data_IF_636037028761
#
_entry.id   IF_636037028761
#
_cell.length_a   1.000
_cell.length_b   1.000
_cell.length_c   1.000
_cell.angle_alpha   90.00
_cell.angle_beta   90.00
_cell.angle_gamma   90.00
#
_symmetry.space_group_name_H-M   'P 1'
#
loop_
_entity.id
_entity.type
_entity.pdbx_description
1 polymer ?
#
# COMPACT_ATOMS: atom_id res chain seq x y z
N UNK A 1 4.47 0.75 1.16
CA UNK A 1 3.77 2.09 1.15
C UNK A 1 3.72 3.73 1.68
N UNK A 2 3.30 4.77 1.27
CA UNK A 2 3.33 5.94 2.02
C UNK A 2 1.88 6.52 2.14
N UNK A 3 1.92 7.15 3.18
CA UNK A 3 0.67 8.07 3.01
C UNK A 3 0.84 9.04 3.59
N UNK A 4 0.59 10.14 2.50
CA UNK A 4 0.66 11.11 2.61
C UNK A 4 -0.21 12.19 3.00
N UNK A 5 0.13 12.48 4.55
CA UNK A 5 -1.25 13.03 5.13
C UNK A 5 -1.95 14.36 4.99
N UNK A 6 -0.87 15.87 4.08
CA UNK A 6 -1.30 16.82 4.05
C UNK A 6 -2.00 16.88 2.71
N UNK A 7 -2.65 15.32 2.09
CA UNK A 7 -3.17 15.78 0.57
C UNK A 7 -4.33 14.64 0.51
N UNK A 8 -4.39 13.77 1.66
CA UNK A 8 -4.70 12.26 2.07
C UNK A 8 -4.52 11.73 0.76
N UNK A 9 -3.03 11.40 0.49
CA UNK A 9 -2.69 10.40 -0.86
C UNK A 9 -2.17 9.54 -0.36
N UNK A 10 -1.80 8.46 -0.81
CA UNK A 10 -1.36 6.87 -0.61
C UNK A 10 -0.77 6.79 -1.41
N UNK A 11 0.57 6.54 -1.52
CA UNK A 11 1.63 6.20 -2.71
C UNK A 11 1.42 4.85 -2.35
N UNK A 12 1.43 4.34 -3.71
CA UNK A 12 1.44 2.43 -3.49
C UNK A 12 2.44 2.10 -4.81
N UNK A 13 3.85 1.49 -4.38
CA UNK A 13 4.66 0.66 -5.32
C UNK A 13 4.08 -0.56 -5.88
N UNK A 14 4.56 -0.63 -6.98
CA UNK A 14 3.79 -2.29 -7.91
C UNK A 14 4.69 -3.25 -6.68
N UNK A 15 5.48 -3.18 -5.76
CA UNK A 15 5.46 -4.67 -4.87
C UNK A 15 4.44 -4.55 -4.01
N UNK A 16 3.71 -3.15 -3.74
CA UNK A 16 2.40 -3.23 -2.80
C UNK A 16 1.26 -3.70 -3.42
N UNK A 17 0.99 -3.28 -4.56
CA UNK A 17 0.31 -3.71 -5.74
C UNK A 17 -0.13 -5.23 -5.99
N UNK A 18 1.26 -5.76 -6.08
CA UNK A 18 1.21 -7.54 -6.27
C UNK A 18 1.14 -8.30 -5.15
N UNK A 19 1.31 -7.38 -4.04
CA UNK A 19 1.48 -8.30 -2.59
C UNK A 19 -0.22 -7.97 -1.71
N UNK A 20 -1.32 -7.12 -2.57
CA UNK A 20 -2.47 -6.81 -2.48
C UNK A 20 -3.50 -8.02 -3.32
N UNK A 21 -2.74 -8.03 -4.46
CA UNK A 21 -3.50 -8.92 -5.52
C UNK A 21 -2.93 -10.57 -5.22
N UNK A 22 -2.09 -10.92 -4.73
CA UNK A 22 -1.19 -11.79 -4.06
C UNK A 22 -2.34 -12.62 -3.26
N UNK A 23 -2.63 -11.36 -1.93
CA UNK A 23 -3.25 -11.39 -0.82
C UNK A 23 -4.81 -11.61 -0.94
N UNK A 24 -5.54 -11.42 -2.20
CA UNK A 24 -6.64 -11.91 -3.08
C UNK A 24 -7.06 -13.39 -2.72
N UNK A 25 -6.38 -13.46 -3.45
CA UNK A 25 -5.71 -15.12 -4.27
C UNK A 25 -5.63 -15.71 -2.95
N UNK A 26 -5.18 -15.64 -1.56
CA UNK A 26 -4.70 -16.12 -0.41
C UNK A 26 -6.15 -16.11 0.64
N UNK A 27 -7.03 -17.26 0.90
CA UNK A 27 -7.79 -17.53 1.79
C UNK A 27 -7.56 -17.06 3.32
N UNK A 28 -6.19 -17.79 3.58
CA UNK A 28 -6.13 -16.85 5.00
C UNK A 28 -5.02 -15.91 5.25
N UNK A 29 -5.26 -14.98 3.95
CA UNK A 29 -4.57 -13.52 4.35
C UNK A 29 -6.15 -12.69 5.13
N UNK A 30 -5.26 -12.07 5.52
CA UNK A 30 -5.70 -10.35 6.13
C UNK A 30 -6.53 -9.40 4.96
N UNK A 31 -5.85 -9.50 3.85
CA UNK A 31 -5.94 -8.97 2.74
C UNK A 31 -5.63 -7.47 2.86
N UNK A 32 -4.90 -6.89 4.20
CA UNK A 32 -4.32 -5.86 4.57
C UNK A 32 -2.42 -5.64 4.29
N UNK A 33 -2.18 -4.09 4.00
CA UNK A 33 -1.33 -3.69 4.17
C UNK A 33 -1.69 -2.22 5.14
N UNK A 34 -0.06 -2.54 6.01
CA UNK A 34 -0.44 -1.18 6.95
C UNK A 34 1.28 -0.60 6.63
N UNK A 35 0.71 0.98 6.72
CA UNK A 35 1.32 1.97 6.87
C UNK A 35 3.02 1.31 7.48
N UNK A 36 4.15 2.22 7.46
CA UNK A 36 5.43 2.06 8.00
C UNK A 36 4.92 2.76 9.58
N UNK A 37 4.49 3.82 9.25
CA UNK A 37 4.14 4.89 10.12
C UNK A 37 3.37 4.26 11.03
N UNK A 38 2.32 3.58 10.89
CA UNK A 38 1.13 2.52 11.56
C UNK A 38 -0.39 3.97 11.25
N UNK A 39 -0.49 4.47 10.84
CA UNK A 39 -1.35 5.39 10.46
C UNK A 39 -2.29 4.84 9.56
N UNK A 40 -1.90 4.18 8.48
CA UNK A 40 -2.71 4.17 7.00
C UNK A 40 -3.13 2.54 7.08
N UNK A 41 -3.93 2.22 6.75
CA UNK A 41 -4.42 0.33 6.31
C UNK A 41 -4.77 0.65 4.62
N UNK A 42 -4.74 -0.12 3.80
CA UNK A 42 -5.32 -0.87 2.72
C UNK A 42 -5.13 -1.87 2.96
N UNK A 43 -6.62 -2.25 2.75
CA UNK A 43 -7.61 -3.36 2.44
C UNK A 43 -8.26 -3.35 1.20
N UNK A 44 -7.67 -5.30 0.48
CA UNK A 44 -8.36 -5.83 -0.38
C UNK A 44 -9.42 -6.22 -0.50
N UNK A 45 -10.69 -6.67 -1.35
CA UNK A 45 -11.69 -7.30 -1.79
C UNK A 45 -12.21 -7.33 -2.75
N UNK A 46 -12.81 -8.63 -3.58
CA UNK A 46 -13.37 -8.97 -4.57
C UNK A 46 -14.13 -7.79 -5.37
N UNK A 47 -14.20 -7.76 -6.71
CA UNK A 47 -15.33 -6.89 -6.85
C UNK A 47 -16.36 -7.19 -6.51
N UNK A 48 -17.23 -8.53 -6.69
CA UNK A 48 -18.60 -8.46 -5.81
C UNK A 48 -19.01 -8.74 -4.67
N UNK A 49 -17.77 -8.06 -3.88
CA UNK A 49 -18.08 -7.64 -2.33
C UNK A 49 -18.40 -6.59 -2.36
N UNK A 50 -19.80 -6.40 -1.80
CA UNK A 50 -20.11 -4.76 -1.37
C UNK A 50 -19.31 -4.01 -0.39
N UNK A 51 -18.93 -2.96 -0.51
CA UNK A 51 -17.88 -2.00 0.57
C UNK A 51 -18.58 -1.82 1.61
N UNK A 52 -19.90 -2.28 2.16
CA UNK A 52 -20.43 -2.57 3.06
C UNK A 52 -20.77 -3.79 3.99
N UNK A 53 -20.30 -4.93 3.05
CA UNK A 53 -21.07 -6.09 3.67
C UNK A 53 -19.37 -6.73 4.26
N UNK A 54 -18.29 -6.37 3.53
CA UNK A 54 -16.86 -6.17 4.59
C UNK A 54 -17.16 -6.41 6.07
N UNK A 55 -17.51 -6.91 6.53
CA UNK A 55 -17.36 -6.80 8.41
C UNK A 55 -15.76 -6.41 8.49
N UNK A 56 -15.57 -5.28 9.19
CA UNK A 56 -14.58 -4.93 9.48
C UNK A 56 -13.79 -5.36 10.65
N UNK A 57 -12.69 -5.01 10.50
CA UNK A 57 -12.03 -5.95 12.02
C UNK A 57 -12.56 -5.78 13.48
N UNK A 58 -12.92 -6.96 14.14
CA UNK A 58 -13.60 -6.42 15.57
C UNK A 58 -13.01 -5.09 16.07
N UNK A 59 -11.71 -4.74 16.09
CA UNK A 59 -11.35 -3.45 16.63
C UNK A 59 -11.55 -2.29 15.93
N UNK A 60 -11.97 -1.43 16.79
CA UNK A 60 -11.98 -0.15 16.11
C UNK A 60 -10.98 0.38 15.33
N UNK A 61 -10.88 1.05 14.43
CA UNK A 61 -9.58 1.41 13.67
C UNK A 61 -9.61 2.89 14.35
N UNK A 62 -7.82 2.30 14.84
CA UNK A 62 -6.91 3.46 15.36
C UNK A 62 -6.35 4.09 14.15
N UNK A 63 -6.59 3.30 12.84
CA UNK A 63 -5.69 3.89 11.46
C UNK A 63 -6.78 3.96 11.09
N UNK A 64 -6.79 5.18 9.78
CA UNK A 64 -7.34 5.37 8.97
C UNK A 64 -7.18 4.11 7.26
N UNK A 65 -8.04 3.91 7.13
CA UNK A 65 -8.29 2.70 6.20
C UNK A 65 -9.22 3.30 4.79
N UNK A 66 -8.64 2.77 3.50
CA UNK A 66 -9.53 2.56 2.69
C UNK A 66 -9.16 0.94 1.93
N UNK A 67 -10.49 0.81 1.11
CA UNK A 67 -10.70 -0.80 0.56
C UNK A 67 -10.64 -0.61 -0.96
N UNK A 68 -9.99 -1.36 -1.04
CA UNK A 68 -9.86 -1.07 -2.69
C UNK A 68 -10.02 -2.92 -3.53
N UNK A 69 -11.06 -2.67 -4.84
CA UNK A 69 -11.46 -3.90 -5.24
C UNK A 69 -10.52 -4.30 -5.89
N UNK A 70 -10.58 -5.83 -6.42
CA UNK A 70 -9.39 -6.18 -7.39
C UNK A 70 -8.98 -4.94 -8.96
N UNK A 71 -10.50 -4.67 -9.21
CA UNK A 71 -10.52 -3.94 -10.42
C UNK A 71 -9.24 -2.69 -10.01
N UNK A 72 -9.69 -1.77 -8.90
CA UNK A 72 -8.60 -0.93 -8.61
C UNK A 72 -7.22 -1.28 -8.54
N UNK A 73 -6.88 -2.55 -7.92
CA UNK A 73 -5.90 -3.01 -7.63
C UNK A 73 -4.58 -3.02 -9.29
N UNK A 74 -6.12 -3.85 -10.10
CA UNK A 74 -5.10 -3.92 -11.93
C UNK A 74 -5.26 -2.22 -12.51
N UNK A 75 -5.56 -1.80 -11.69
CA UNK A 75 -5.85 -0.39 -12.69
C UNK A 75 -4.56 0.37 -12.22
N UNK A 76 -4.18 0.34 -11.05
CA UNK A 76 -3.12 0.46 -9.85
C UNK A 76 -1.70 0.21 -10.69
N UNK A 77 -1.50 -1.22 -11.41
CA UNK A 77 -0.76 -2.11 -11.96
C UNK A 77 -0.28 -0.87 -13.13
N UNK A 78 -0.62 0.05 -13.52
CA UNK A 78 -0.14 1.11 -14.53
C UNK A 78 0.34 1.97 -13.47
N UNK A 79 1.82 2.39 -13.91
CA UNK A 79 2.80 3.62 -13.70
C UNK A 79 1.88 4.74 -13.64
N UNK A 80 2.11 5.72 -12.56
CA UNK A 80 1.62 6.79 -11.85
C UNK A 80 -0.23 6.62 -13.00
N UNK A 81 -1.13 6.01 -12.79
CA UNK A 81 -2.39 5.52 -12.45
C UNK A 81 -2.59 6.22 -11.19
N UNK A 82 -3.78 6.93 -10.88
CA UNK A 82 -4.32 7.49 -9.77
C UNK A 82 -5.64 7.41 -9.87
N UNK A 83 -6.47 7.01 -8.60
CA UNK A 83 -7.88 6.58 -8.66
C UNK A 83 -8.18 7.71 -7.51
N UNK A 84 -9.84 7.80 -6.85
CA UNK A 84 -9.84 8.60 -5.47
C UNK A 84 -10.97 7.37 -4.95
N UNK A 85 -10.38 6.95 -3.80
CA UNK A 85 -11.54 6.51 -3.11
C UNK A 85 -12.25 7.79 -1.89
N UNK A 86 -13.39 7.96 -1.55
CA UNK A 86 -14.06 8.43 -0.41
C UNK A 86 -13.28 9.87 -0.68
N UNK A 87 -12.16 9.92 0.89
CA UNK A 87 -11.49 11.57 0.82
C UNK A 87 -10.26 11.36 -0.06
N UNK A 88 -10.03 9.82 -0.18
CA UNK A 88 -8.18 9.50 -0.27
C UNK A 88 -7.95 9.31 -1.76
N UNK A 89 -6.80 9.98 -2.08
CA UNK A 89 -5.98 9.78 -3.49
C UNK A 89 -5.19 8.32 -3.63
N UNK A 90 -5.08 7.73 -4.05
CA UNK A 90 -4.09 6.56 -4.16
C UNK A 90 -3.71 6.66 -5.68
N UNK A 91 -2.48 6.50 -5.66
CA UNK A 91 -0.80 6.89 -6.89
C UNK A 91 0.10 5.42 -6.88
N UNK A 92 -0.17 4.84 -7.77
CA UNK A 92 1.01 4.10 -8.33
C UNK A 92 2.41 4.98 -8.78
N UNK A 93 3.04 4.56 -7.54
CA UNK A 93 4.52 5.47 -7.45
C UNK A 93 5.64 3.98 -8.28
N UNK A 94 6.49 4.26 -8.79
CA UNK A 94 7.58 3.37 -9.05
C UNK A 94 8.27 3.29 -7.62
N UNK A 95 9.13 2.20 -6.96
CA UNK A 95 10.36 2.07 -6.33
C UNK A 95 10.89 3.32 -6.15
N UNK A 96 11.49 3.52 -7.15
CA UNK A 96 13.03 4.41 -7.21
C UNK A 96 11.96 5.99 -6.80
N UNK A 97 11.09 6.52 -7.37
CA UNK A 97 10.24 7.77 -6.97
C UNK A 97 10.00 7.24 -5.40
N UNK A 98 9.56 6.40 -4.99
CA UNK A 98 9.26 5.85 -3.49
C UNK A 98 10.35 6.25 -2.46
N UNK A 99 11.32 5.34 -2.38
CA UNK A 99 12.52 5.60 -1.80
C UNK A 99 13.50 7.04 -2.35
N UNK A 100 12.74 8.18 -3.22
CA UNK A 100 14.03 9.30 -3.55
C UNK A 100 14.06 10.10 -2.63
N UNK A 101 13.45 10.09 -1.42
CA UNK A 101 13.67 10.89 -0.47
C UNK A 101 14.54 10.47 0.75
N UNK A 102 14.84 9.26 0.38
CA UNK A 102 15.72 7.93 1.23
C UNK A 102 17.09 8.23 0.72
N UNK A 103 18.13 8.26 1.94
CA UNK A 103 19.43 8.30 2.00
C UNK A 103 19.30 6.68 1.88
N UNK A 104 20.72 6.59 0.67
CA UNK A 104 20.91 5.31 0.99
C UNK A 104 21.75 4.70 2.43
N UNK A 105 21.20 3.73 2.39
CA UNK A 105 21.83 3.03 4.05
C UNK A 105 22.78 2.96 3.81
N UNK A 106 23.81 2.72 4.81
CA UNK A 106 25.33 2.14 4.73
C UNK A 106 24.87 0.65 4.49
N UNK A 107 26.16 0.49 3.63
CA UNK A 107 26.41 -0.73 3.35
C UNK A 107 27.82 -1.44 4.12
N UNK A 108 27.89 -2.02 5.05
CA UNK A 108 28.49 -2.87 5.48
C UNK A 108 29.26 -3.77 4.82
N UNK A 109 30.10 -3.87 4.13
CA UNK A 109 31.08 -5.00 3.00
C UNK A 109 31.86 -6.12 3.93
N UNK A 110 31.84 -6.87 4.54
CA UNK A 110 32.11 -7.36 5.37
C UNK A 110 34.08 -7.53 5.08
N UNK A 111 34.61 -7.46 3.75
CA UNK A 111 35.53 -8.06 3.01
C UNK A 111 36.99 -6.84 2.65
N UNK A 112 36.19 -5.74 2.94
CA UNK A 112 37.20 -4.61 2.93
C UNK A 112 37.42 -3.67 4.46
N UNK A 113 36.50 -3.73 5.23
CA UNK A 113 37.18 -3.11 6.45
C UNK A 113 36.42 -1.59 6.18
N UNK A 114 36.03 -0.92 5.20
CA UNK A 114 35.82 0.41 4.64
C UNK A 114 34.89 0.38 4.72
N UNK A 115 33.99 1.23 5.49
CA UNK A 115 32.74 2.26 5.33
C UNK A 115 32.79 3.03 3.60
N UNK A 116 31.50 3.00 3.05
CA UNK A 116 31.32 4.07 1.97
C UNK A 116 29.64 4.62 2.16
#
# INVERSE_FOLDING_TARGET
MRYIKRTNTVELTARNVTALLAKLDDRLSARTLISPDDDFVVRAIENNVSLDSAEPPKAVPVHTTVTLTRDDLWYLTTPGATLTHGAFTLRSVTDEAHYSDRAPGAVYMPESGVQW
#
